data_IF_248983347037
#
_entry.id   IF_248983347037
#
_cell.length_a   1.000
_cell.length_b   1.000
_cell.length_c   1.000
_cell.angle_alpha   90.00
_cell.angle_beta   90.00
_cell.angle_gamma   90.00
#
_symmetry.space_group_name_H-M   'P 1'
#
loop_
_entity.id
_entity.type
_entity.pdbx_description
1 polymer ?
#
# COMPACT_ATOMS: atom_id res chain seq x y z
N UNK A 1 -12.33 -57.97 17.20
CA UNK A 1 -13.07 -57.30 16.26
C UNK A 1 -12.14 -55.31 16.14
N UNK A 2 -11.97 -55.08 15.02
CA UNK A 2 -11.02 -54.24 15.15
C UNK A 2 -11.89 -52.91 15.25
N UNK A 3 -11.29 -51.91 16.86
CA UNK A 3 -12.32 -51.31 16.89
C UNK A 3 -12.35 -49.59 15.79
N UNK A 4 -13.74 -49.28 15.36
CA UNK A 4 -14.32 -48.58 14.54
C UNK A 4 -13.28 -47.22 14.58
N UNK A 5 -12.47 -46.74 14.09
CA UNK A 5 -11.81 -45.88 13.72
C UNK A 5 -12.96 -44.48 14.48
N UNK A 6 -12.93 -43.53 14.70
CA UNK A 6 -14.18 -42.63 15.40
C UNK A 6 -13.02 -41.08 14.54
N UNK A 7 -13.46 -41.06 13.83
CA UNK A 7 -13.02 -39.48 13.18
C UNK A 7 -13.42 -38.45 13.86
N UNK A 8 -14.07 -38.14 14.74
CA UNK A 8 -14.96 -36.93 14.97
C UNK A 8 -14.15 -36.41 16.13
N UNK A 9 -14.22 -38.01 17.11
CA UNK A 9 -12.82 -37.62 18.26
C UNK A 9 -11.64 -37.38 17.61
N UNK A 10 -10.64 -38.01 16.80
CA UNK A 10 -9.69 -37.77 16.29
C UNK A 10 -9.64 -36.37 15.52
N UNK A 11 -10.76 -36.01 14.99
CA UNK A 11 -10.39 -34.27 14.71
C UNK A 11 -10.60 -33.78 15.92
N UNK A 12 -10.69 -33.68 16.95
CA UNK A 12 -10.90 -33.08 17.92
C UNK A 12 -9.30 -33.03 18.69
N UNK A 13 -8.52 -33.97 18.35
CA UNK A 13 -7.24 -34.20 19.21
C UNK A 13 -6.27 -33.50 18.02
N UNK A 14 -6.53 -33.30 16.98
CA UNK A 14 -6.13 -32.70 16.29
C UNK A 14 -6.17 -31.27 15.34
N UNK A 15 -7.31 -31.19 15.44
CA UNK A 15 -8.02 -29.73 15.26
C UNK A 15 -8.05 -29.14 16.09
N UNK A 16 -7.47 -27.63 16.52
CA UNK A 16 -7.74 -26.96 17.42
C UNK A 16 -9.35 -26.62 16.86
N UNK A 17 -10.55 -25.90 17.76
CA UNK A 17 -11.63 -25.55 17.81
C UNK A 17 -11.78 -24.71 16.55
N UNK A 18 -12.39 -24.47 15.34
CA UNK A 18 -12.93 -23.83 14.35
C UNK A 18 -12.76 -22.49 15.09
N UNK A 19 -11.87 -21.43 14.98
CA UNK A 19 -11.60 -19.96 15.49
C UNK A 19 -12.94 -19.21 14.19
N UNK A 20 -14.22 -18.66 15.19
CA UNK A 20 -14.63 -17.94 14.38
C UNK A 20 -14.12 -16.52 14.07
N UNK A 21 -14.48 -16.19 12.57
CA UNK A 21 -14.34 -14.92 11.86
C UNK A 21 -14.84 -14.09 11.92
N UNK A 22 -14.52 -12.59 11.79
CA UNK A 22 -15.64 -11.71 11.84
C UNK A 22 -15.99 -11.35 10.51
N UNK A 23 -17.15 -10.73 9.74
CA UNK A 23 -17.25 -10.24 8.57
C UNK A 23 -16.08 -9.67 8.05
N UNK A 24 -15.34 -9.93 6.89
CA UNK A 24 -14.69 -9.21 6.20
C UNK A 24 -14.75 -7.78 6.08
N UNK A 25 -13.67 -6.67 6.83
CA UNK A 25 -14.05 -5.09 6.98
C UNK A 25 -13.22 -5.01 6.05
N UNK A 26 -13.57 -3.54 5.36
CA UNK A 26 -12.38 -2.26 4.49
C UNK A 26 -12.61 -1.19 4.74
N UNK A 27 -11.35 -0.12 5.16
CA UNK A 27 -11.54 1.01 4.41
C UNK A 27 -11.60 1.08 3.00
N UNK A 28 -12.90 1.89 2.75
CA UNK A 28 -13.69 1.90 1.54
C UNK A 28 -13.24 3.11 0.52
N UNK A 29 -12.82 2.56 -0.21
CA UNK A 29 -12.31 3.52 -0.70
C UNK A 29 -13.17 4.01 -2.28
N UNK A 30 -12.71 5.48 -3.14
CA UNK A 30 -13.63 5.56 -4.00
C UNK A 30 -14.45 4.82 -5.12
N UNK A 31 -15.37 5.15 -5.60
CA UNK A 31 -15.92 4.03 -6.44
C UNK A 31 -15.04 4.12 -7.64
N UNK A 32 -14.43 5.12 -7.93
CA UNK A 32 -13.36 5.03 -9.10
C UNK A 32 -12.33 4.23 -8.70
N UNK A 33 -11.47 3.86 -7.78
CA UNK A 33 -10.89 3.03 -7.29
C UNK A 33 -11.18 1.64 -7.25
N UNK A 34 -12.37 1.32 -6.56
CA UNK A 34 -13.45 0.23 -6.26
C UNK A 34 -13.42 -0.78 -7.46
N UNK A 35 -13.78 0.14 -8.75
CA UNK A 35 -13.58 -0.34 -9.74
C UNK A 35 -12.93 -0.97 -10.49
N UNK A 36 -11.57 -0.36 -10.08
CA UNK A 36 -10.26 -0.92 -10.37
C UNK A 36 -9.48 -1.65 -10.04
N UNK A 37 -9.84 -1.82 -8.53
CA UNK A 37 -9.13 -3.01 -7.69
C UNK A 37 -10.14 -4.21 -7.31
N UNK A 38 -11.53 -4.53 -8.02
CA UNK A 38 -12.23 -5.50 -7.92
C UNK A 38 -12.74 -5.74 -6.37
N UNK A 39 -12.55 -4.67 -4.97
CA UNK A 39 -12.98 -4.88 -4.13
C UNK A 39 -13.11 -3.44 -3.01
N UNK A 40 -14.13 -3.18 -1.95
CA UNK A 40 -14.50 -2.12 -1.69
C UNK A 40 -13.18 -1.42 -1.29
N UNK A 41 -12.17 -1.97 -0.89
CA UNK A 41 -11.00 -0.86 -0.44
C UNK A 41 -9.57 -1.38 -0.28
N UNK A 42 -8.85 -0.90 0.86
CA UNK A 42 -8.29 -1.57 1.69
C UNK A 42 -8.67 -2.70 3.07
N UNK A 43 -8.24 -3.89 2.36
CA UNK A 43 -8.80 -5.04 3.72
C UNK A 43 -8.70 -5.24 4.99
N UNK A 44 -9.26 -4.83 6.08
CA UNK A 44 -8.89 -4.93 7.29
C UNK A 44 -8.60 -6.72 8.02
N UNK A 45 -7.50 -6.90 8.32
CA UNK A 45 -6.50 -8.22 9.12
C UNK A 45 -6.37 -8.90 7.80
N UNK A 46 -5.20 -8.10 7.22
CA UNK A 46 -4.72 -8.75 5.47
C UNK A 46 -3.51 -7.61 5.39
N UNK A 47 -2.22 -7.98 4.53
CA UNK A 47 -1.82 -6.93 3.97
C UNK A 47 -1.70 -6.84 2.64
N UNK A 48 -1.52 -5.53 2.04
CA UNK A 48 -1.82 -4.92 0.36
C UNK A 48 -0.41 -4.83 0.60
N UNK A 49 0.34 -4.98 -1.03
CA UNK A 49 1.14 -4.65 -1.12
C UNK A 49 0.45 -3.51 -2.53
N UNK A 50 1.24 -2.54 -2.57
CA UNK A 50 1.17 -1.59 -3.39
C UNK A 50 2.66 -1.56 -4.33
N UNK A 51 3.02 -1.96 -5.31
CA UNK A 51 4.56 -1.59 -5.85
C UNK A 51 4.20 -0.61 -7.33
N UNK A 52 5.47 -0.27 -7.72
CA UNK A 52 5.20 0.65 -9.11
C UNK A 52 6.96 1.14 -9.01
N UNK A 53 7.26 1.66 -10.20
CA UNK A 53 8.39 2.46 -10.24
C UNK A 53 7.69 4.00 -9.49
N UNK A 54 9.02 4.69 -9.56
CA UNK A 54 8.64 6.64 -9.13
C UNK A 54 7.78 6.96 -10.11
N UNK A 55 7.18 7.90 -9.13
CA UNK A 55 5.99 9.36 -9.47
C UNK A 55 5.07 8.48 -10.39
N UNK A 56 4.64 6.97 -9.64
CA UNK A 56 3.33 6.55 -10.11
C UNK A 56 1.61 6.87 -9.21
N UNK A 57 1.90 7.59 -8.34
CA UNK A 57 0.28 7.71 -7.15
C UNK A 57 0.72 7.12 -6.04
N UNK A 58 1.79 6.50 -5.52
CA UNK A 58 1.66 5.19 -4.58
C UNK A 58 1.24 6.23 -3.15
N UNK A 59 1.90 7.25 -3.13
CA UNK A 59 2.29 8.09 -2.19
C UNK A 59 0.37 8.50 -1.71
N UNK A 60 0.32 9.18 -2.70
CA UNK A 60 -1.18 9.85 -2.75
C UNK A 60 -1.99 8.81 -2.32
N UNK A 61 -2.22 7.72 -2.98
CA UNK A 61 -3.10 6.50 -2.73
C UNK A 61 -3.18 6.30 -1.16
N UNK A 62 -1.91 5.85 -0.79
CA UNK A 62 -1.78 6.28 1.02
C UNK A 62 -2.34 7.25 1.72
N UNK A 63 -2.29 8.78 1.12
CA UNK A 63 -2.73 9.58 1.90
C UNK A 63 -3.87 9.43 1.84
N UNK A 64 -5.05 9.02 0.53
CA UNK A 64 -6.16 8.91 0.06
C UNK A 64 -7.08 7.89 1.31
N UNK A 65 -6.03 6.81 1.25
CA UNK A 65 -6.57 5.58 1.95
C UNK A 65 -6.46 5.60 3.45
N UNK A 66 -5.30 6.99 3.99
CA UNK A 66 -5.65 7.29 5.46
C UNK A 66 -6.69 8.05 5.64
N UNK A 67 -7.28 9.13 4.80
CA UNK A 67 -8.66 10.14 4.83
C UNK A 67 -9.74 9.38 4.69
N UNK A 68 -10.25 8.04 4.11
CA UNK A 68 -10.99 7.43 3.89
C UNK A 68 -11.13 6.66 5.25
N UNK A 69 -9.87 6.16 6.08
CA UNK A 69 -9.52 5.43 7.16
C UNK A 69 -10.27 6.32 8.27
N UNK A 70 -10.11 7.56 8.07
CA UNK A 70 -10.28 8.27 9.45
C UNK A 70 -12.04 8.39 9.28
N UNK A 71 -12.44 8.83 8.11
CA UNK A 71 -13.94 9.31 7.93
C UNK A 71 -15.01 7.78 8.23
N UNK A 72 -14.36 6.50 8.32
CA UNK A 72 -14.62 5.69 8.84
C UNK A 72 -14.34 4.98 10.23
N UNK A 73 -14.10 5.93 11.07
CA UNK A 73 -13.89 5.91 11.97
C UNK A 73 -12.63 4.97 12.56
N UNK A 74 -11.52 3.95 11.74
CA UNK A 74 -10.08 3.78 11.25
C UNK A 74 -8.74 4.62 11.59
N UNK A 75 -8.09 4.20 12.65
CA UNK A 75 -7.23 4.85 12.80
C UNK A 75 -5.95 4.78 11.66
N UNK A 76 -5.42 6.03 11.27
CA UNK A 76 -4.08 5.74 10.33
C UNK A 76 -2.93 5.80 11.07
N UNK A 77 -1.68 4.85 10.85
CA UNK A 77 -0.71 4.89 11.34
C UNK A 77 0.25 4.78 10.48
N UNK A 78 1.14 5.77 10.27
CA UNK A 78 1.92 6.29 9.39
C UNK A 78 3.27 5.95 9.71
N UNK A 79 4.26 4.92 9.23
CA UNK A 79 5.69 4.61 9.13
C UNK A 79 5.95 4.70 7.71
N UNK A 80 6.66 5.90 8.17
CA UNK A 80 6.90 6.62 7.01
C UNK A 80 8.99 6.94 6.93
N UNK A 81 9.54 6.04 5.86
CA UNK A 81 10.82 5.28 6.05
C UNK A 81 11.85 6.16 4.66
N UNK A 82 10.89 6.89 3.88
CA UNK A 82 11.72 7.29 2.63
C UNK A 82 11.92 8.92 2.92
N UNK A 83 11.84 9.52 4.69
CA UNK A 83 12.77 10.40 4.67
C UNK A 83 12.54 11.89 4.21
N UNK A 84 11.49 12.25 3.37
CA UNK A 84 11.04 13.19 2.61
C UNK A 84 9.49 13.04 2.75
N UNK A 85 8.21 13.39 4.17
CA UNK A 85 6.81 13.56 3.73
C UNK A 85 6.64 15.03 3.79
N UNK A 86 5.47 14.91 2.79
CA UNK A 86 4.96 16.52 2.37
C UNK A 86 3.55 16.01 2.88
N UNK A 87 3.47 16.35 4.27
CA UNK A 87 2.22 16.65 4.77
C UNK A 87 1.44 17.46 4.45
N UNK A 88 1.85 18.59 3.84
CA UNK A 88 0.61 19.47 3.74
C UNK A 88 -0.11 19.22 2.10
N UNK A 89 0.39 17.82 1.31
CA UNK A 89 -0.05 17.24 0.26
C UNK A 89 -1.17 16.26 0.77
N UNK A 90 -0.89 15.66 1.94
CA UNK A 90 -1.67 14.69 2.71
C UNK A 90 -2.61 15.75 3.23
N UNK A 91 -2.30 16.70 3.89
CA UNK A 91 -3.71 17.51 4.40
C UNK A 91 -4.79 17.76 3.15
N UNK A 92 -3.92 18.29 2.04
CA UNK A 92 -4.67 18.33 0.96
C UNK A 92 -5.52 17.17 0.70
N UNK A 93 -5.22 16.34 0.77
CA UNK A 93 -5.87 14.78 0.23
C UNK A 93 -6.55 14.76 1.33
N UNK A 94 -7.24 15.22 2.41
CA UNK A 94 -8.07 15.27 2.70
C UNK A 94 -8.02 14.51 4.67
N UNK A 95 -6.18 13.92 4.94
CA UNK A 95 -5.75 13.48 5.53
C UNK A 95 -5.50 14.58 7.08
N UNK A 96 -6.42 13.90 7.87
CA UNK A 96 -6.55 15.48 9.39
C UNK A 96 -4.78 14.73 10.13
N UNK A 97 -3.97 15.04 9.66
CA UNK A 97 -2.23 14.50 10.76
C UNK A 97 -2.16 14.53 11.90
N UNK A 98 -3.24 15.51 12.43
CA UNK A 98 -3.20 15.04 13.85
C UNK A 98 -3.86 14.05 14.70
N UNK A 99 -5.00 14.02 13.75
CA UNK A 99 -5.56 12.64 14.27
C UNK A 99 -5.13 11.34 14.01
N UNK A 100 -3.72 11.27 13.73
CA UNK A 100 -2.58 10.27 13.11
C UNK A 100 -1.35 9.83 13.92
N UNK A 101 -1.32 8.58 14.22
CA UNK A 101 0.07 8.17 14.38
C UNK A 101 1.06 8.18 13.11
N UNK A 102 1.89 8.80 13.98
CA UNK A 102 3.46 9.05 12.71
C UNK A 102 4.15 8.40 13.43
N UNK A 103 4.98 8.02 12.42
CA UNK A 103 6.62 7.13 13.07
C UNK A 103 7.45 7.72 11.78
N UNK A 104 8.15 8.26 12.32
CA UNK A 104 9.71 8.63 10.77
C UNK A 104 10.85 8.08 12.01
N UNK A 105 10.80 7.79 12.66
CA UNK A 105 11.62 7.43 13.36
C UNK A 105 13.04 6.00 13.65
N UNK A 106 11.98 5.18 12.56
CA UNK A 106 12.38 3.68 12.73
C UNK A 106 14.21 3.99 11.64
N UNK A 107 15.08 3.43 12.15
CA UNK A 107 16.34 3.41 11.25
C UNK A 107 16.73 2.19 10.44
N UNK A 108 15.79 1.07 10.94
CA UNK A 108 16.25 -0.46 10.16
C UNK A 108 14.66 -0.97 10.16
N UNK A 109 14.94 -2.17 9.08
CA UNK A 109 13.77 -2.87 8.91
C UNK A 109 13.08 -3.38 9.98
N UNK A 110 14.31 -3.73 11.38
CA UNK A 110 13.57 -4.25 12.30
C UNK A 110 12.99 -3.39 13.11
N UNK A 111 13.05 -2.64 13.11
CA UNK A 111 12.64 -0.86 13.87
C UNK A 111 10.93 -1.05 13.42
N UNK A 112 10.88 -1.12 12.06
CA UNK A 112 9.83 -0.90 11.76
C UNK A 112 8.91 -2.48 11.79
N UNK A 113 9.57 -3.50 11.84
CA UNK A 113 8.59 -4.89 12.36
C UNK A 113 8.38 -4.86 13.40
N UNK A 114 9.23 -4.32 14.48
CA UNK A 114 8.82 -4.12 15.82
C UNK A 114 7.72 -3.08 16.14
N UNK A 115 7.93 -1.72 15.32
CA UNK A 115 6.83 -1.20 15.75
C UNK A 115 5.06 -1.58 15.26
N UNK A 116 5.42 -2.24 14.04
CA UNK A 116 4.04 -2.30 13.56
C UNK A 116 3.85 -3.70 14.43
N UNK A 117 3.97 -4.35 14.62
CA UNK A 117 4.23 -5.36 16.33
C UNK A 117 3.57 -5.14 17.27
N UNK A 118 4.25 -4.07 18.00
CA UNK A 118 3.61 -3.05 18.97
C UNK A 118 2.57 -3.22 18.61
N UNK A 119 1.85 -2.06 17.81
CA UNK A 119 0.56 -1.96 17.27
C UNK A 119 -0.44 -2.80 16.94
N UNK A 120 -0.04 -3.71 16.27
CA UNK A 120 -0.79 -5.15 16.88
C UNK A 120 -1.49 -5.52 18.20
N UNK A 121 0.02 -5.83 19.07
CA UNK A 121 -0.54 -6.41 20.46
C UNK A 121 -1.17 -5.12 21.08
N UNK A 122 -1.09 -3.95 20.96
CA UNK A 122 -1.56 -2.91 21.82
C UNK A 122 -3.29 -2.63 21.30
N UNK A 123 -3.30 -3.07 20.08
CA UNK A 123 -4.94 -3.33 19.47
C UNK A 123 -5.19 -4.83 20.04
N UNK A 124 -4.65 -5.68 20.33
CA UNK A 124 -4.84 -7.26 20.77
C UNK A 124 -5.17 -6.93 22.10
N UNK A 125 -4.45 -6.12 23.09
CA UNK A 125 -4.56 -6.11 24.90
C UNK A 125 -5.73 -5.10 24.81
N UNK A 126 -6.71 -4.05 24.08
CA UNK A 126 -7.70 -2.77 24.03
C UNK A 126 -7.36 -1.88 24.38
N UNK A 127 -5.81 -1.62 24.53
CA UNK A 127 -5.10 -0.50 24.74
C UNK A 127 -4.83 0.66 23.40
N UNK A 128 -5.01 -0.12 22.35
CA UNK A 128 -5.66 0.70 21.00
C UNK A 128 -7.33 0.06 20.93
N UNK A 129 -8.02 0.64 21.11
CA UNK A 129 -9.28 0.37 21.50
C UNK A 129 -10.42 1.04 19.66
N UNK A 130 -9.31 0.33 18.30
CA UNK A 130 -9.71 1.49 16.78
C UNK A 130 -9.19 0.21 16.47
N UNK A 131 -10.03 -0.41 15.28
CA UNK A 131 -9.90 -0.31 13.97
C UNK A 131 -8.68 0.37 13.67
N UNK A 132 -7.41 -0.32 13.17
CA UNK A 132 -6.44 0.54 12.36
C UNK A 132 -5.60 0.31 11.11
N UNK A 133 -5.26 1.06 10.52
CA UNK A 133 -4.78 0.84 9.24
C UNK A 133 -3.30 1.38 9.20
N UNK A 134 -2.24 0.28 9.11
CA UNK A 134 -0.79 0.53 8.94
C UNK A 134 -0.56 1.03 7.46
N UNK A 135 -0.02 1.96 7.27
CA UNK A 135 0.81 2.61 6.42
C UNK A 135 2.01 2.90 6.22
N UNK A 136 2.89 1.90 5.67
CA UNK A 136 3.92 1.85 5.59
C UNK A 136 4.81 2.54 4.16
N UNK A 137 5.27 3.74 4.23
CA UNK A 137 6.05 3.72 2.87
C UNK A 137 7.93 4.37 3.17
N UNK A 138 8.51 3.26 2.54
CA UNK A 138 8.20 1.91 2.05
C UNK A 138 9.83 1.27 2.57
N UNK A 139 8.97 -0.02 1.68
CA UNK A 139 9.93 -1.26 2.39
C UNK A 139 11.52 -1.00 1.77
N UNK A 140 11.39 -0.70 0.53
CA UNK A 140 13.11 -0.67 -0.03
C UNK A 140 14.04 0.11 0.31
N UNK A 141 13.41 0.96 2.15
CA UNK A 141 14.22 2.18 1.93
C UNK A 141 15.02 1.93 3.18
N UNK A 142 14.57 1.53 4.28
CA UNK A 142 15.81 0.84 5.24
C UNK A 142 16.45 -0.45 5.23
N UNK A 143 17.79 -0.41 5.44
CA UNK A 143 18.73 -1.03 6.00
C UNK A 143 17.84 -2.22 6.60
N UNK A 144 18.93 -3.32 6.67
CA UNK A 144 18.59 -4.60 8.23
C UNK A 144 19.78 -4.03 9.20
N UNK A 145 19.78 -4.30 10.60
CA UNK A 145 20.66 -4.49 11.16
C UNK A 145 22.07 -4.74 11.00
N UNK A 146 21.74 -5.82 10.32
CA UNK A 146 23.29 -6.62 10.15
C UNK A 146 24.08 -5.85 8.70
N UNK A 147 23.20 -4.82 8.05
CA UNK A 147 23.86 -4.02 7.14
C UNK A 147 24.56 -2.78 7.59
N UNK A 148 24.14 -2.17 9.01
CA UNK A 148 24.63 -0.90 9.54
C UNK A 148 25.74 -1.75 10.76
N UNK A 149 26.89 -1.24 10.07
CA UNK A 149 28.58 -1.40 10.60
C UNK A 149 28.33 -0.07 11.77
N UNK A 150 28.58 -0.21 12.90
CA UNK A 150 29.34 0.52 13.93
C UNK A 150 30.76 0.59 14.03
N UNK A 151 31.86 1.46 13.59
CA UNK A 151 33.10 1.92 13.47
C UNK A 151 33.43 1.58 15.02
N UNK A 152 34.81 1.75 15.27
CA UNK A 152 35.19 1.74 16.90
C UNK A 152 35.16 3.00 17.30
N UNK A 153 35.06 4.03 15.92
CA UNK A 153 34.88 6.17 16.15
C UNK A 153 33.66 6.09 16.38
N UNK A 154 32.65 5.54 16.57
CA UNK A 154 31.30 6.11 16.35
C UNK A 154 30.62 6.27 15.08
N UNK A 155 31.70 6.29 14.03
CA UNK A 155 30.85 6.80 12.34
C UNK A 155 30.01 5.11 11.95
N UNK A 156 29.50 5.10 11.23
CA UNK A 156 28.56 3.96 10.48
C UNK A 156 28.68 3.91 9.61
N UNK A 157 28.86 2.74 8.97
CA UNK A 157 29.23 2.21 7.55
C UNK A 157 28.12 1.09 7.11
N UNK A 158 27.86 1.70 6.00
CA UNK A 158 26.93 0.69 5.32
C UNK A 158 27.04 -0.52 4.24
N UNK A 159 27.31 -1.99 4.74
CA UNK A 159 27.76 -2.82 4.02
C UNK A 159 25.97 -3.23 3.07
N UNK A 160 25.87 -2.36 2.07
CA UNK A 160 24.09 -3.00 1.46
C UNK A 160 24.22 -4.33 0.74
N UNK A 161 23.28 -5.44 1.20
CA UNK A 161 23.18 -6.13 0.66
C UNK A 161 21.45 -6.41 0.47
N UNK A 162 21.23 -6.44 -0.78
CA UNK A 162 19.98 -7.08 -0.99
C UNK A 162 19.72 -8.34 -0.55
N UNK A 163 20.19 -9.45 -0.42
CA UNK A 163 20.01 -10.94 0.18
C UNK A 163 19.76 -10.77 1.78
N UNK A 164 20.70 -9.65 2.68
CA UNK A 164 20.29 -9.49 4.18
C UNK A 164 19.03 -9.04 4.41
N UNK A 165 18.70 -7.74 3.77
CA UNK A 165 16.80 -7.23 3.77
C UNK A 165 16.15 -8.05 3.49
N UNK A 166 15.84 -8.71 2.16
CA UNK A 166 15.33 -9.55 1.83
C UNK A 166 14.96 -10.75 2.48
N UNK A 167 16.18 -10.89 3.11
CA UNK A 167 15.78 -12.20 4.44
C UNK A 167 15.03 -11.68 5.98
N UNK A 168 15.58 -10.83 6.30
CA UNK A 168 15.03 -9.99 6.93
C UNK A 168 13.39 -9.82 7.15
N UNK A 169 13.07 -9.10 5.89
CA UNK A 169 11.71 -8.94 5.31
C UNK A 169 11.03 -10.62 5.08
N UNK A 170 11.27 -11.36 4.54
CA UNK A 170 10.94 -12.40 4.27
C UNK A 170 10.74 -13.02 5.99
N UNK A 171 11.37 -13.39 6.82
CA UNK A 171 11.30 -13.54 8.25
C UNK A 171 9.95 -12.87 8.79
N UNK A 172 10.39 -11.46 9.30
CA UNK A 172 9.09 -10.88 9.85
C UNK A 172 7.78 -10.98 9.33
N UNK A 173 8.01 -10.68 8.12
CA UNK A 173 6.42 -10.60 7.18
C UNK A 173 5.71 -11.75 7.59
N UNK A 174 6.13 -12.82 7.41
CA UNK A 174 5.67 -14.30 7.31
C UNK A 174 4.95 -14.14 8.94
N UNK A 175 5.49 -13.67 9.98
CA UNK A 175 5.16 -14.06 11.23
C UNK A 175 3.86 -13.11 12.01
N UNK A 176 4.22 -11.62 11.15
CA UNK A 176 3.63 -10.40 11.04
C UNK A 176 1.89 -10.91 10.23
N UNK A 177 2.08 -11.46 9.06
CA UNK A 177 1.45 -11.62 8.11
C UNK A 177 -0.12 -12.52 8.89
N UNK A 178 0.53 -13.21 9.36
CA UNK A 178 -0.34 -14.18 10.79
C UNK A 178 -1.09 -13.88 11.60
N UNK A 179 0.01 -12.58 12.58
CA UNK A 179 -0.67 -11.96 13.94
C UNK A 179 -1.59 -10.66 13.15
N UNK A 180 -1.77 -10.12 12.45
CA UNK A 180 -2.47 -9.29 11.34
C UNK A 180 -4.10 -10.19 11.02
N UNK A 181 -3.37 -11.67 10.39
CA UNK A 181 -4.79 -11.93 9.89
C UNK A 181 -5.76 -12.34 11.21
N UNK A 182 -4.99 -12.46 12.40
CA UNK A 182 -5.47 -13.03 13.66
C UNK A 182 -6.53 -12.29 14.28
N UNK A 183 -6.65 -10.95 13.93
CA UNK A 183 -7.23 -9.85 14.33
C UNK A 183 -8.34 -9.83 13.54
N UNK A 184 -9.15 -10.65 12.82
CA UNK A 184 -10.12 -10.66 12.00
C UNK A 184 -10.97 -12.01 12.67
N UNK A 185 -10.43 -12.91 13.69
CA UNK A 185 -10.65 -13.73 14.84
C UNK A 185 -11.82 -12.83 15.88
N UNK A 186 -13.18 -13.61 16.19
CA UNK A 186 -14.16 -12.31 17.41
C UNK A 186 -13.66 -12.33 18.14
N UNK A 187 -12.52 -13.35 18.66
CA UNK A 187 -11.66 -13.08 19.82
C UNK A 187 -11.20 -11.65 20.09
N UNK A 188 -10.66 -11.25 18.98
CA UNK A 188 -9.66 -10.11 18.98
C UNK A 188 -10.78 -9.12 19.03
N UNK A 189 -10.54 -7.82 19.87
CA UNK A 189 -10.86 -6.67 19.78
C UNK A 189 -11.42 -5.72 18.78
N UNK A 190 -10.42 -5.36 18.25
CA UNK A 190 -10.37 -4.94 16.45
C UNK A 190 -9.48 -5.24 15.36
N UNK A 191 -9.79 -4.95 14.10
CA UNK A 191 -9.05 -5.42 13.17
C UNK A 191 -8.10 -3.77 12.71
N UNK A 192 -6.63 -4.79 12.18
CA UNK A 192 -5.55 -4.23 11.65
C UNK A 192 -5.24 -4.50 10.35
N UNK A 193 -5.18 -3.46 9.50
CA UNK A 193 -4.83 -3.99 8.12
C UNK A 193 -3.59 -3.29 7.91
N UNK A 194 -2.44 -3.75 7.00
CA UNK A 194 -1.55 -3.38 6.45
C UNK A 194 -1.28 -2.85 5.33
N UNK A 195 -0.38 -1.52 4.62
CA UNK A 195 -1.14 -1.25 3.32
C UNK A 195 0.71 -0.81 3.30
N UNK A 196 1.58 -1.78 2.36
CA UNK A 196 3.12 -1.24 2.49
C UNK A 196 3.52 -1.14 0.58
N UNK A 197 3.97 0.04 0.77
CA UNK A 197 4.12 0.87 -0.64
C UNK A 197 5.64 -0.09 -1.07
N UNK A 198 5.92 -0.27 -2.20
CA UNK A 198 7.29 -1.23 -2.54
C UNK A 198 7.61 -0.25 -3.75
N UNK A 199 8.73 0.30 -4.00
CA UNK A 199 9.30 0.43 -5.21
C UNK A 199 9.71 -0.63 -5.86
N UNK A 200 9.73 -0.63 -7.39
CA UNK A 200 9.65 -1.82 -8.24
C UNK A 200 11.38 -1.68 -9.14
N UNK A 201 11.67 -2.24 -9.72
CA UNK A 201 12.96 -2.34 -10.65
C UNK A 201 12.36 -3.65 -11.90
N UNK A 202 12.96 -2.48 -12.94
CA UNK A 202 12.78 -3.64 -14.37
C UNK A 202 13.72 -4.80 -14.15
N UNK A 203 13.38 -6.17 -14.05
CA UNK A 203 14.32 -7.20 -14.40
C UNK A 203 14.19 -7.43 -15.65
N UNK A 204 15.69 -7.28 -16.38
CA UNK A 204 15.76 -7.75 -17.56
C UNK A 204 15.32 -9.47 -18.02
N UNK A 205 15.22 -9.74 -19.13
CA UNK A 205 14.28 -10.93 -19.60
C UNK A 205 15.19 -11.58 -19.48
N UNK A 206 14.77 -13.07 -18.98
CA UNK A 206 15.87 -14.38 -18.30
C UNK A 206 16.09 -15.11 -20.25
N UNK A 207 15.64 -14.64 -21.53
CA UNK A 207 15.97 -15.06 -22.51
C UNK A 207 16.03 -14.17 -23.48
N UNK A 208 16.66 -14.14 -24.74
CA UNK A 208 16.92 -13.16 -25.70
C UNK A 208 15.59 -13.32 -26.42
N UNK A 209 14.02 -13.62 -26.06
CA UNK A 209 12.94 -13.33 -26.77
C UNK A 209 12.16 -12.88 -25.55
N UNK A 210 12.77 -12.88 -24.03
CA UNK A 210 11.29 -12.70 -23.26
C UNK A 210 11.12 -11.41 -23.02
N UNK A 211 9.96 -10.85 -22.16
CA UNK A 211 9.86 -9.51 -21.98
C UNK A 211 10.53 -9.02 -20.59
N UNK A 212 10.90 -7.74 -20.70
CA UNK A 212 11.35 -7.27 -18.94
C UNK A 212 9.83 -7.28 -18.41
N UNK A 213 10.23 -7.59 -16.87
CA UNK A 213 9.20 -7.30 -15.61
C UNK A 213 9.59 -6.45 -14.92
N UNK A 214 8.55 -6.32 -14.47
CA UNK A 214 8.69 -4.88 -13.25
C UNK A 214 8.53 -5.61 -11.73
N UNK A 215 9.42 -5.71 -11.39
CA UNK A 215 9.53 -6.46 -9.92
C UNK A 215 9.71 -5.71 -8.38
N UNK A 216 9.27 -5.69 -7.19
CA UNK A 216 9.21 -5.10 -6.41
C UNK A 216 10.31 -5.43 -5.61
N UNK A 217 11.27 -4.58 -4.74
CA UNK A 217 12.34 -4.47 -3.88
C UNK A 217 11.39 -5.62 -2.54
N UNK A 218 12.77 -6.02 -2.10
CA UNK A 218 12.90 -6.99 -1.14
C UNK A 218 12.72 -8.76 -1.21
N UNK A 219 12.17 -8.85 -2.46
CA UNK A 219 12.22 -10.67 -2.86
C UNK A 219 10.86 -10.58 -2.77
N UNK A 220 10.50 -11.93 -2.36
CA UNK A 220 8.98 -12.49 -2.91
C UNK A 220 8.52 -12.90 -1.95
N UNK A 221 9.06 -12.31 -0.38
CA UNK A 221 8.44 -12.58 0.91
C UNK A 221 7.15 -11.52 1.59
N UNK A 222 7.12 -10.19 0.95
CA UNK A 222 5.55 -9.45 0.72
C UNK A 222 4.87 -9.87 -0.30
N UNK A 223 5.35 -10.24 -1.17
CA UNK A 223 4.30 -10.82 -2.61
C UNK A 223 3.60 -12.38 -1.37
N UNK A 224 4.19 -13.30 -0.70
CA UNK A 224 3.34 -14.01 -0.45
C UNK A 224 2.68 -13.86 0.75
N UNK A 225 3.14 -13.04 1.55
CA UNK A 225 2.49 -12.70 2.90
C UNK A 225 1.04 -12.41 2.30
N UNK A 226 1.21 -11.15 1.20
CA UNK A 226 -0.12 -9.86 0.70
C UNK A 226 -1.33 -10.63 0.62
N UNK A 227 -2.59 -10.68 0.61
CA UNK A 227 -3.90 -10.84 0.52
C UNK A 227 -4.19 -10.46 -0.86
N UNK A 228 -3.82 -9.04 -1.26
CA UNK A 228 -3.91 -8.53 -1.97
C UNK A 228 -2.20 -7.75 -2.91
N UNK A 229 -2.01 -7.82 -4.00
CA UNK A 229 -1.22 -6.91 -4.64
C UNK A 229 -1.31 -6.23 -6.02
N UNK A 230 -1.67 -5.06 -5.78
CA UNK A 230 -1.60 -3.87 -6.63
C UNK A 230 0.11 -3.41 -7.29
N UNK A 231 -0.49 -3.54 -9.09
CA UNK A 231 0.81 -3.05 -9.29
C UNK A 231 0.58 -1.64 -10.23
N UNK A 232 1.16 -0.39 -8.95
CA UNK A 232 0.90 0.91 -10.26
C UNK A 232 1.69 1.53 -11.38
N UNK A 233 1.27 1.82 -12.28
CA UNK A 233 1.81 2.57 -13.64
C UNK A 233 1.28 3.90 -13.80
N UNK A 234 2.33 4.69 -13.95
CA UNK A 234 2.17 6.23 -14.35
C UNK A 234 2.02 5.76 -16.19
N UNK A 235 0.59 6.40 -16.16
CA UNK A 235 0.19 6.54 -17.54
C UNK A 235 0.45 7.57 -18.26
N UNK A 236 0.09 9.03 -18.52
CA UNK A 236 0.46 10.11 -18.36
C UNK A 236 -0.03 11.45 -17.68
N UNK A 237 0.71 12.42 -17.66
CA UNK A 237 0.26 13.77 -16.95
C UNK A 237 -0.45 14.46 -17.61
N UNK A 238 -1.47 14.96 -16.80
CA UNK A 238 -2.44 15.90 -17.39
C UNK A 238 -1.61 17.68 -17.68
N UNK A 239 -1.72 18.46 -17.69
CA UNK A 239 -1.17 19.55 -18.05
C UNK A 239 -2.21 20.87 -18.76
N UNK A 240 -1.99 21.79 -17.99
CA UNK A 240 -2.57 23.07 -18.10
C UNK A 240 -2.32 24.17 -18.32
N UNK A 241 -2.15 25.25 -19.13
CA UNK A 241 -1.38 26.65 -19.14
C UNK A 241 -2.04 27.87 -18.42
N UNK A 242 -1.34 28.31 -17.61
CA UNK A 242 -1.61 29.75 -17.28
C UNK A 242 -0.17 30.93 -17.01
N UNK A 243 -0.98 31.76 -17.65
CA UNK A 243 0.23 32.50 -17.87
C UNK A 243 0.98 32.33 -19.01
N UNK A 244 0.97 31.67 -19.74
CA UNK A 244 1.81 30.93 -20.76
C UNK A 244 2.52 30.22 -20.24
N UNK A 245 2.65 29.88 -18.97
CA UNK A 245 3.12 28.20 -18.40
C UNK A 245 2.44 27.59 -18.55
N UNK A 246 3.25 26.18 -18.88
CA UNK A 246 2.50 24.91 -18.87
C UNK A 246 3.04 24.82 -17.22
N UNK A 247 2.09 23.47 -16.74
CA UNK A 247 2.13 22.99 -15.39
C UNK A 247 1.07 21.91 -15.31
N UNK A 248 1.49 20.68 -14.91
CA UNK A 248 1.17 19.14 -14.54
C UNK A 248 -0.07 19.74 -13.38
N UNK A 249 -1.41 19.28 -13.81
CA UNK A 249 -2.27 19.34 -12.62
C UNK A 249 -2.97 18.18 -12.56
N UNK A 250 -2.67 16.95 -12.82
CA UNK A 250 -3.04 15.55 -12.70
C UNK A 250 -1.94 14.71 -13.07
N UNK A 251 -2.25 13.59 -12.78
CA UNK A 251 -1.95 12.02 -13.25
C UNK A 251 -2.44 10.95 -13.52
N UNK A 252 -2.44 10.33 -15.06
CA UNK A 252 -3.46 9.52 -15.14
C UNK A 252 -2.74 8.00 -14.38
N UNK A 253 -3.17 7.29 -13.53
CA UNK A 253 -2.22 6.15 -13.62
C UNK A 253 -2.87 4.92 -13.49
N UNK A 254 -2.59 4.09 -13.19
CA UNK A 254 -3.16 2.89 -13.87
C UNK A 254 -2.98 1.97 -12.62
N UNK A 255 -3.85 0.98 -11.98
CA UNK A 255 -3.87 -0.21 -11.28
C UNK A 255 -3.95 -1.72 -12.13
N UNK A 256 -2.71 -2.39 -12.00
CA UNK A 256 -3.14 -4.09 -12.30
C UNK A 256 -3.04 -4.73 -11.03
N UNK A 257 -4.24 -5.60 -10.76
CA UNK A 257 -4.32 -6.19 -9.69
C UNK A 257 -3.78 -7.87 -10.13
N UNK A 258 -2.47 -7.94 -9.14
CA UNK A 258 -1.44 -8.44 -9.54
C UNK A 258 -1.68 -10.03 -8.63
N UNK A 259 -2.54 -10.25 -7.39
CA UNK A 259 -2.73 -10.87 -6.72
C UNK A 259 -4.35 -10.42 -5.65
N UNK A 260 -4.95 -11.18 -5.57
CA UNK A 260 -6.52 -11.00 -4.95
C UNK A 260 -6.92 -12.05 -4.44
N UNK A 261 -6.55 -12.50 -3.00
CA UNK A 261 -7.36 -14.10 -2.50
C UNK A 261 -8.17 -13.65 -1.72
N UNK A 262 -9.11 -12.60 -1.89
CA UNK A 262 -10.05 -12.28 -1.27
C UNK A 262 -11.46 -12.54 -2.04
N UNK A 263 -11.30 -11.86 -3.06
CA UNK A 263 -12.38 -12.74 -3.97
C UNK A 263 -11.84 -12.88 -5.35
N UNK A 264 -10.89 -13.41 -5.81
CA UNK A 264 -10.10 -14.31 -6.65
C UNK A 264 -10.33 -13.16 -7.85
N UNK A 265 -11.16 -11.87 -8.04
CA UNK A 265 -11.03 -10.70 -9.01
C UNK A 265 -9.32 -10.32 -9.35
N UNK A 266 -8.98 -10.49 -11.01
CA UNK A 266 -8.01 -9.94 -11.39
C UNK A 266 -8.03 -9.06 -12.43
N UNK A 267 -7.88 -7.36 -11.74
CA UNK A 267 -8.87 -6.09 -12.41
C UNK A 267 -7.65 -5.17 -12.96
N UNK A 268 -7.93 -4.38 -14.21
CA UNK A 268 -6.92 -3.59 -14.50
C UNK A 268 -7.79 -2.26 -14.62
N UNK A 269 -7.93 -1.13 -14.81
CA UNK A 269 -8.25 0.01 -14.50
C UNK A 269 -7.28 1.14 -14.76
N UNK A 270 -7.47 2.26 -14.87
CA UNK A 270 -7.15 3.87 -14.57
C UNK A 270 -7.69 4.62 -14.38
N UNK A 271 -7.37 5.60 -13.46
CA UNK A 271 -7.88 6.86 -13.09
C UNK A 271 -7.34 7.83 -12.67
N UNK A 272 -7.68 8.52 -12.17
CA UNK A 272 -6.93 10.17 -12.16
C UNK A 272 -6.42 10.45 -10.89
N UNK A 273 -5.13 11.13 -10.67
CA UNK A 273 -4.75 11.43 -8.99
C UNK A 273 -4.54 12.87 -9.59
N UNK A 274 -5.12 13.80 -9.34
CA UNK A 274 -5.00 15.20 -8.79
C UNK A 274 -4.59 15.70 -7.13
N UNK A 275 -4.60 16.74 -7.05
CA UNK A 275 -3.23 17.43 -6.24
C UNK A 275 -4.61 16.80 -4.38
N UNK A 276 -5.93 16.54 -4.62
CA UNK A 276 -6.80 16.81 -3.93
C UNK A 276 -7.59 15.73 -3.56
N UNK A 277 -7.63 14.65 -4.92
CA UNK A 277 -9.02 13.82 -4.99
C UNK A 277 -7.95 12.58 -6.22
N UNK A 278 -9.33 11.66 -6.19
CA UNK A 278 -9.42 10.17 -6.98
C UNK A 278 -10.32 10.81 -7.80
N UNK A 279 -10.30 10.59 -8.96
CA UNK A 279 -11.46 10.57 -9.88
C UNK A 279 -11.50 9.39 -10.92
N UNK A 280 -12.58 9.39 -11.61
CA UNK A 280 -12.44 8.89 -12.61
C UNK A 280 -11.55 9.01 -13.88
N UNK A 281 -11.10 8.26 -14.86
CA UNK A 281 -9.96 8.79 -16.06
C UNK A 281 -11.56 8.63 -17.51
N UNK A 282 -12.18 9.86 -16.96
CA UNK A 282 -13.69 10.06 -17.81
C UNK A 282 -13.05 11.22 -18.24
N UNK A 283 -13.93 12.20 -19.39
CA UNK A 283 -13.74 13.65 -19.72
C UNK A 283 -14.51 14.08 -19.00
N UNK A 284 -15.24 13.98 -18.87
CA UNK A 284 -16.51 14.89 -18.01
C UNK A 284 -15.65 14.80 -16.14
N UNK A 285 -15.44 14.11 -15.89
CA UNK A 285 -14.90 13.93 -14.31
C UNK A 285 -13.51 14.79 -14.43
N UNK A 286 -12.94 14.61 -15.48
CA UNK A 286 -11.65 15.86 -15.74
C UNK A 286 -11.94 17.06 -15.37
N UNK A 287 -13.03 17.60 -16.58
CA UNK A 287 -13.51 18.57 -16.91
C UNK A 287 -14.13 19.16 -15.94
N UNK A 288 -14.83 18.66 -14.97
CA UNK A 288 -15.72 19.09 -13.93
C UNK A 288 -14.44 19.36 -12.59
N UNK A 289 -13.78 18.70 -12.82
CA UNK A 289 -12.40 19.12 -11.79
C UNK A 289 -11.99 20.26 -11.98
N UNK A 290 -11.75 20.64 -13.26
CA UNK A 290 -10.89 21.65 -14.03
C UNK A 290 -11.71 23.11 -13.26
N UNK A 291 -13.46 22.73 -13.78
CA UNK A 291 -14.29 24.30 -13.91
C UNK A 291 -14.23 24.14 -12.01
N UNK A 292 -14.18 23.12 -11.13
CA UNK A 292 -14.31 23.49 -10.03
C UNK A 292 -13.21 24.16 -9.24
N UNK A 293 -12.12 24.16 -9.90
CA UNK A 293 -10.61 24.51 -9.29
C UNK A 293 -10.15 25.58 -10.35
N UNK A 294 -11.03 26.72 -11.18
CA UNK A 294 -10.91 27.71 -11.81
C UNK A 294 -10.19 28.62 -11.02
N UNK A 295 -10.16 28.76 -9.91
CA UNK A 295 -9.86 29.81 -9.26
C UNK A 295 -8.20 29.84 -8.59
N UNK A 296 -7.72 28.25 -8.60
CA UNK A 296 -6.42 28.25 -8.91
C UNK A 296 -5.43 28.25 -10.06
N UNK A 297 -6.07 28.56 -11.19
CA UNK A 297 -5.47 28.49 -12.44
C UNK A 297 -5.41 29.30 -12.87
N UNK A 298 -6.72 30.57 -13.04
CA UNK A 298 -7.00 31.67 -13.75
C UNK A 298 -7.94 31.22 -14.67
N UNK A 299 -8.28 32.34 -15.76
CA UNK A 299 -9.38 32.22 -17.44
C UNK A 299 -7.95 31.00 -17.57
N UNK A 300 -7.17 30.31 -18.06
CA UNK A 300 -6.50 29.22 -18.72
C UNK A 300 -6.94 28.90 -19.77
N UNK A 301 -6.43 28.92 -21.22
CA UNK A 301 -6.83 28.37 -22.58
C UNK A 301 -5.95 26.74 -22.34
N UNK A 302 -7.11 25.67 -22.12
CA UNK A 302 -7.00 24.25 -21.83
C UNK A 302 -6.20 23.68 -23.41
N UNK A 303 -5.23 23.62 -23.44
CA UNK A 303 -4.61 22.35 -24.88
C UNK A 303 -4.76 21.14 -24.58
N UNK A 304 -5.15 20.36 -24.89
CA UNK A 304 -5.05 18.68 -24.86
C UNK A 304 -3.54 18.67 -25.77
N UNK A 305 -3.06 17.97 -24.69
CA UNK A 305 -1.54 17.33 -25.42
C UNK A 305 -1.90 16.41 -26.57
N UNK A 306 -1.73 17.34 -27.91
CA UNK A 306 -2.05 15.62 -28.98
C UNK A 306 -1.57 14.46 -28.58
N UNK A 307 -1.91 13.67 -28.30
CA UNK A 307 -1.57 11.83 -28.51
C UNK A 307 -0.93 11.61 -29.19
N UNK A 308 0.21 11.48 -29.09
CA UNK A 308 1.76 11.06 -29.58
C UNK A 308 1.62 9.50 -29.34
N UNK A 309 1.29 9.21 -29.64
CA UNK A 309 1.02 7.47 -30.25
C UNK A 309 2.97 7.20 -29.67
N UNK A 310 3.13 6.76 -28.65
CA UNK A 310 4.63 6.00 -28.18
C UNK A 310 4.41 4.62 -29.03
N UNK A 311 5.28 4.10 -30.29
CA UNK A 311 5.25 3.15 -30.48
C UNK A 311 6.52 2.38 -29.60
N UNK A 312 6.11 1.24 -29.31
CA UNK A 312 6.84 0.27 -29.08
C UNK A 312 8.50 0.73 -29.00
N UNK A 313 9.20 0.52 -27.96
CA UNK A 313 10.52 0.49 -28.42
C UNK A 313 11.21 -0.34 -27.12
#
# INVERSE_FOLDING_TARGET
MAKKFDLDAYKKTVVAAPVEKKPDKYVVLDECLQSVIGIPGVPLGHITQIYGKSDTGKTSLLFHAAAQAQKQNVLPVFIMTEGKVDWSRAEKMGVKVDECIINEDCQTLEDVFAAIDRIVSDVGMGELPMDTLILWDSIGSLPSKDEVVINKDGTTDRKPSMMKAAKVIREHIRVLSKKINNTRNVSFPKAVGLMVLNQAYTKPPESAYGHSSLVPYGGDGVWYAASAVWQMKKIKRLSATKNKMAFDFALISRISVQKNHITDLMMEGDFVITSDAFIPNEKKAIDDYKDSHRDQWGESEVFEAETGEFLDA
#
